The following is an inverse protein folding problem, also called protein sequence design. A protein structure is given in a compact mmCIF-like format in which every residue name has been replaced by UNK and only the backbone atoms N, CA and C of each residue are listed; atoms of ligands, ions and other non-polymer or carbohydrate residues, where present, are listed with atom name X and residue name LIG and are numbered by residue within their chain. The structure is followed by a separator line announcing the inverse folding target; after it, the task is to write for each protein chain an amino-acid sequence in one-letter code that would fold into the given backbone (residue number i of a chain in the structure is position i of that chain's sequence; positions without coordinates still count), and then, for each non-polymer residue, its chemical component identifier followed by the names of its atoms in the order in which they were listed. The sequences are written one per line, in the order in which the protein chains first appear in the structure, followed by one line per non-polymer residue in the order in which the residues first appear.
data_IF_696289945289
#
_entry.id   IF_696289945289
#
_cell.length_a   1.000
_cell.length_b   1.000
_cell.length_c   1.000
_cell.angle_alpha   90.00
_cell.angle_beta   90.00
_cell.angle_gamma   90.00
#
_symmetry.space_group_name_H-M   'P 1'
#
loop_
_entity.id
_entity.type
_entity.pdbx_description
1 polymer ?
#
# COMPACT_ATOMS: atom_id res chain seq x y z
N UNK A 1 -14.72 -17.80 -12.30
CA UNK A 1 -14.19 -17.46 -11.00
C UNK A 1 -12.58 -16.53 -11.04
N UNK A 2 -12.14 -15.26 -10.41
CA UNK A 2 -10.77 -15.11 -10.35
C UNK A 2 -9.92 -15.72 -9.63
N UNK A 3 -8.52 -16.26 -10.47
CA UNK A 3 -7.53 -16.87 -9.41
C UNK A 3 -7.41 -16.22 -8.58
N UNK A 4 -6.91 -17.44 -7.56
CA UNK A 4 -6.74 -16.98 -6.00
C UNK A 4 -4.94 -17.61 -6.47
N UNK A 5 -3.82 -16.87 -5.71
CA UNK A 5 -2.81 -17.54 -5.34
C UNK A 5 -2.42 -17.04 -3.88
N UNK A 6 -2.05 -18.37 -3.23
CA UNK A 6 -1.87 -17.99 -1.71
C UNK A 6 -0.23 -18.41 -1.89
N UNK A 7 -0.21 -18.47 -0.84
CA UNK A 7 1.19 -18.57 -0.07
C UNK A 7 1.31 -18.69 1.77
N UNK A 8 1.25 -19.87 1.87
CA UNK A 8 1.50 -20.48 3.59
C UNK A 8 2.83 -20.88 3.67
N UNK A 9 3.08 -20.18 5.42
CA UNK A 9 4.33 -20.49 5.94
C UNK A 9 3.81 -20.70 7.72
N UNK A 10 5.21 -22.05 7.72
CA UNK A 10 4.89 -22.64 9.27
C UNK A 10 3.21 -22.72 9.66
N UNK A 11 1.90 -23.12 8.69
CA UNK A 11 0.81 -23.68 8.84
C UNK A 11 0.39 -25.20 8.34
N UNK A 12 -0.01 -25.89 9.09
CA UNK A 12 -0.39 -27.38 8.50
C UNK A 12 -1.84 -27.30 7.12
N UNK A 13 -1.75 -27.50 6.01
CA UNK A 13 -2.60 -27.39 5.07
C UNK A 13 -2.35 -27.61 3.92
N UNK A 14 -3.21 -26.53 2.86
CA UNK A 14 -2.58 -26.92 1.40
C UNK A 14 -3.44 -25.60 0.70
N UNK A 15 -2.33 -24.99 -0.32
CA UNK A 15 -2.35 -23.88 -1.15
C UNK A 15 -3.64 -24.08 -2.47
N UNK A 16 -3.61 -25.36 -2.34
CA UNK A 16 -5.13 -25.78 -2.93
C UNK A 16 -5.49 -25.71 -2.63
N UNK A 17 -7.45 -25.43 -3.50
CA UNK A 17 -8.77 -25.53 -2.58
C UNK A 17 -9.47 -26.99 -3.02
N UNK A 18 -10.35 -27.11 -1.85
CA UNK A 18 -11.43 -28.26 -1.85
C UNK A 18 -12.23 -27.32 -2.89
N UNK A 19 -12.87 -28.23 -3.90
CA UNK A 19 -13.64 -27.28 -4.60
C UNK A 19 -15.22 -28.25 -4.29
N UNK A 20 -16.23 -27.94 -3.69
CA UNK A 20 -17.11 -28.64 -4.07
C UNK A 20 -18.66 -27.26 -4.11
N UNK A 21 -19.73 -27.63 -4.63
CA UNK A 21 -20.64 -27.10 -4.84
C UNK A 21 -20.08 -25.49 -5.82
N UNK A 22 -18.89 -25.57 -6.44
CA UNK A 22 -18.93 -24.14 -7.38
C UNK A 22 -17.58 -23.49 -6.16
N UNK A 23 -17.91 -23.80 -5.01
CA UNK A 23 -17.06 -23.40 -3.37
C UNK A 23 -15.63 -23.66 -3.60
N UNK A 24 -14.82 -22.67 -3.97
CA UNK A 24 -13.63 -23.44 -3.39
C UNK A 24 -13.21 -22.52 -2.15
N UNK A 25 -12.69 -23.95 -1.35
CA UNK A 25 -12.02 -23.84 0.18
C UNK A 25 -10.98 -24.18 0.48
N UNK A 26 -10.36 -23.18 1.09
CA UNK A 26 -8.85 -23.45 1.53
C UNK A 26 -9.02 -23.75 2.84
N UNK A 27 -8.02 -24.78 3.70
CA UNK A 27 -7.88 -24.71 5.00
C UNK A 27 -6.31 -24.94 5.79
N UNK A 28 -6.36 -24.34 6.75
CA UNK A 28 -4.97 -24.46 7.51
C UNK A 28 -5.42 -25.11 9.13
N UNK A 29 -4.65 -25.57 9.78
CA UNK A 29 -4.13 -25.74 11.00
C UNK A 29 -2.99 -25.04 11.32
N UNK A 30 -2.75 -24.03 12.31
CA UNK A 30 -1.93 -24.05 13.23
C UNK A 30 -1.64 -23.88 14.50
N UNK A 31 -0.83 -24.94 15.48
CA UNK A 31 -0.49 -24.82 16.39
C UNK A 31 1.08 -23.56 16.73
N UNK A 32 0.67 -22.64 17.98
CA UNK A 32 1.97 -22.44 18.47
C UNK A 32 2.30 -23.07 19.56
N UNK A 33 3.30 -23.80 19.31
CA UNK A 33 4.19 -24.80 20.17
C UNK A 33 4.81 -23.72 21.21
N UNK A 34 6.05 -23.19 20.71
CA UNK A 34 6.78 -22.26 21.08
C UNK A 34 6.69 -20.56 21.12
N UNK A 35 6.55 -19.72 22.07
CA UNK A 35 6.34 -18.60 21.45
C UNK A 35 7.19 -17.97 20.34
N UNK A 36 6.67 -17.28 19.69
CA UNK A 36 8.01 -16.08 18.95
C UNK A 36 8.50 -14.94 19.96
N UNK A 37 9.94 -15.50 19.74
CA UNK A 37 10.71 -14.20 21.00
C UNK A 37 10.20 -13.22 20.14
N UNK A 38 9.50 -12.06 20.34
CA UNK A 38 9.91 -10.29 20.46
C UNK A 38 11.50 -9.99 20.22
N UNK A 39 12.10 -9.61 19.33
CA UNK A 39 12.98 -8.73 19.48
C UNK A 39 12.81 -7.54 18.88
N UNK A 40 13.31 -6.39 19.59
CA UNK A 40 13.11 -4.90 19.11
C UNK A 40 14.12 -4.80 17.48
N UNK A 41 13.19 -3.99 17.09
CA UNK A 41 13.63 -4.03 15.35
C UNK A 41 13.73 -5.09 14.08
N UNK A 42 13.19 -5.85 14.77
CA UNK A 42 13.00 -7.25 13.95
C UNK A 42 12.56 -6.51 12.79
N UNK A 43 12.54 -7.39 11.49
CA UNK A 43 11.78 -7.37 10.15
C UNK A 43 10.05 -7.38 11.19
N UNK A 44 9.21 -6.84 9.85
CA UNK A 44 7.50 -7.27 10.35
C UNK A 44 7.58 -8.81 10.89
N UNK A 45 6.39 -8.83 11.47
CA UNK A 45 6.31 -9.85 12.04
C UNK A 45 5.66 -11.05 10.78
N UNK A 46 5.05 -10.81 9.48
CA UNK A 46 4.60 -11.53 8.78
C UNK A 46 5.46 -12.07 7.63
N UNK A 47 6.72 -11.87 7.83
CA UNK A 47 8.29 -11.51 6.96
C UNK A 47 8.73 -13.30 7.77
N UNK A 48 8.57 -13.32 8.93
CA UNK A 48 9.39 -14.68 9.60
C UNK A 48 8.39 -15.82 10.11
N UNK A 49 6.99 -14.91 10.56
CA UNK A 49 6.15 -15.65 11.87
C UNK A 49 5.04 -16.72 10.69
N UNK A 50 4.32 -17.56 11.07
CA UNK A 50 3.11 -18.45 10.48
C UNK A 50 2.38 -17.14 9.77
N UNK A 51 2.07 -17.00 8.80
CA UNK A 51 1.10 -16.85 7.95
C UNK A 51 0.28 -17.94 6.86
N UNK A 52 -0.75 -16.99 6.26
CA UNK A 52 -1.43 -17.36 5.21
C UNK A 52 -1.60 -15.79 4.51
N UNK A 53 -0.89 -15.62 3.25
CA UNK A 53 -1.18 -14.59 2.56
C UNK A 53 -2.25 -15.12 0.94
N UNK A 54 -3.10 -14.94 0.78
CA UNK A 54 -4.21 -15.04 -0.50
C UNK A 54 -4.59 -13.49 -0.91
N UNK A 55 -4.31 -13.60 -2.42
CA UNK A 55 -4.54 -12.48 -3.30
C UNK A 55 -4.94 -13.70 -4.64
N UNK A 56 -6.01 -12.10 -5.55
CA UNK A 56 -6.33 -12.50 -7.03
C UNK A 56 -5.62 -11.81 -7.64
N UNK A 57 -4.57 -11.06 -7.00
CA UNK A 57 -3.10 -10.70 -7.99
C UNK A 57 -2.10 -11.55 -7.51
N UNK A 58 -1.34 -11.62 -8.71
CA UNK A 58 -0.46 -12.71 -9.19
C UNK A 58 0.92 -12.62 -8.61
N UNK A 59 0.89 -10.59 -8.22
CA UNK A 59 2.34 -10.49 -7.66
C UNK A 59 2.22 -8.74 -7.31
N UNK A 60 2.93 -8.29 -7.01
CA UNK A 60 3.43 -7.15 -6.64
C UNK A 60 3.50 -6.07 -8.02
N UNK A 61 4.05 -6.18 -8.67
CA UNK A 61 3.68 -4.96 -9.67
C UNK A 61 2.22 -5.05 -10.18
N UNK A 62 1.04 -6.18 -10.24
CA UNK A 62 -0.16 -5.86 -10.03
C UNK A 62 -0.71 -5.05 -9.49
N UNK A 63 -0.50 -5.28 -8.15
CA UNK A 63 -1.34 -4.74 -6.83
C UNK A 63 -0.85 -3.41 -7.02
N UNK A 64 0.33 -2.97 -7.26
CA UNK A 64 0.92 -1.67 -7.62
C UNK A 64 0.07 -0.96 -9.17
N UNK A 65 -0.13 -1.71 -9.78
CA UNK A 65 -0.61 -1.22 -11.02
C UNK A 65 -2.48 -0.87 -10.79
N UNK A 66 -2.92 -1.58 -9.95
CA UNK A 66 -4.34 -1.59 -9.84
C UNK A 66 -4.31 -0.40 -8.55
N UNK A 67 -3.30 -0.12 -7.76
CA UNK A 67 -3.47 1.04 -7.09
C UNK A 67 -3.74 2.14 -7.72
N UNK A 68 -2.09 2.12 -9.19
CA UNK A 68 -1.75 3.46 -9.98
C UNK A 68 -3.23 3.87 -10.51
N UNK A 69 -3.87 3.03 -11.10
CA UNK A 69 -5.47 3.19 -11.63
C UNK A 69 -6.30 4.44 -10.97
N UNK A 70 -6.07 4.26 -9.67
CA UNK A 70 -7.02 5.72 -9.02
C UNK A 70 -5.96 6.64 -8.37
N UNK A 71 -4.53 6.24 -7.65
CA UNK A 71 -3.63 7.32 -7.27
C UNK A 71 -3.10 8.22 -8.48
N UNK A 72 -3.17 7.42 -9.16
CA UNK A 72 -2.71 8.41 -10.96
C UNK A 72 -3.85 9.72 -11.24
N UNK A 73 -5.13 9.29 -11.18
CA UNK A 73 -5.80 10.03 -11.22
C UNK A 73 -6.18 11.57 -10.13
N UNK A 74 -5.99 11.05 -8.58
CA UNK A 74 -6.12 11.59 -7.56
C UNK A 74 -5.02 12.29 -7.42
N UNK A 75 -3.58 12.15 -8.32
CA UNK A 75 -2.43 12.72 -8.06
C UNK A 75 -2.09 13.59 -9.19
N UNK A 76 -3.44 14.12 -10.23
CA UNK A 76 -3.58 15.12 -11.44
C UNK A 76 -2.83 16.59 -10.95
N UNK A 77 -2.30 16.68 -11.74
CA UNK A 77 -1.34 18.05 -11.77
C UNK A 77 -2.88 19.04 -11.98
N UNK A 78 -2.76 19.98 -11.15
CA UNK A 78 -4.12 21.02 -11.36
C UNK A 78 -3.28 22.06 -11.66
N UNK A 79 -4.20 23.28 -12.32
CA UNK A 79 -3.44 24.50 -12.69
C UNK A 79 -2.69 24.89 -10.99
N UNK A 80 -3.59 24.88 -9.98
CA UNK A 80 -3.15 25.46 -8.64
C UNK A 80 -2.18 24.95 -8.16
N UNK A 81 -2.09 23.55 -8.44
CA UNK A 81 -0.69 23.12 -8.02
C UNK A 81 0.35 23.19 -8.42
N UNK A 82 0.30 23.13 -10.08
CA UNK A 82 1.54 24.00 -10.99
C UNK A 82 1.94 25.25 -10.66
N UNK A 83 0.37 26.09 -10.35
CA UNK A 83 1.69 27.35 -10.19
C UNK A 83 2.26 27.20 -8.02
N UNK A 84 1.00 26.53 -7.73
CA UNK A 84 2.12 26.38 -6.48
C UNK A 84 3.74 26.18 -6.31
N UNK A 85 3.76 24.92 -7.15
CA UNK A 85 4.78 24.34 -7.62
C UNK A 85 5.89 25.36 -8.11
N UNK A 86 5.61 26.03 -9.16
CA UNK A 86 6.22 26.79 -10.37
C UNK A 86 6.79 28.09 -8.69
N UNK A 87 5.74 28.20 -7.97
CA UNK A 87 5.89 29.44 -7.07
C UNK A 87 7.17 28.86 -5.89
N UNK A 88 7.20 27.61 -5.75
CA UNK A 88 7.72 27.43 -4.53
C UNK A 88 9.21 26.52 -5.33
N UNK A 89 9.44 26.22 -6.67
CA UNK A 89 10.87 26.48 -7.19
C UNK A 89 11.61 27.90 -7.66
N UNK A 90 10.55 28.74 -7.57
CA UNK A 90 10.98 29.90 -8.18
C UNK A 90 12.87 30.33 -8.72
N UNK A 91 13.52 30.53 -9.43
CA UNK A 91 14.84 30.38 -9.39
C UNK A 91 15.66 29.43 -9.09
N UNK A 92 15.03 28.16 -8.49
CA UNK A 92 15.98 27.02 -8.40
C UNK A 92 15.87 26.15 -9.50
N UNK A 93 17.47 25.78 -10.41
CA UNK A 93 17.49 25.49 -11.68
C UNK A 93 17.80 24.03 -11.38
N UNK A 94 18.59 23.85 -10.07
CA UNK A 94 18.64 22.21 -10.06
C UNK A 94 17.58 21.81 -9.53
N UNK A 95 17.47 20.45 -10.67
CA UNK A 95 16.28 19.27 -9.68
C UNK A 95 15.96 19.13 -8.66
N UNK A 96 17.16 18.94 -8.43
CA UNK A 96 17.00 17.70 -7.15
C UNK A 96 16.82 18.91 -6.00
N UNK A 97 17.57 20.07 -5.89
CA UNK A 97 17.13 21.50 -5.18
C UNK A 97 15.57 21.61 -5.37
N UNK A 98 14.99 21.71 -6.29
CA UNK A 98 13.21 21.97 -6.49
C UNK A 98 12.79 20.46 -6.08
N UNK A 99 12.96 19.90 -6.27
CA UNK A 99 12.19 18.29 -5.32
C UNK A 99 12.47 18.47 -3.65
N UNK A 100 13.64 19.10 -3.28
CA UNK A 100 13.68 19.30 -1.87
C UNK A 100 12.90 20.36 -0.87
N UNK A 101 12.64 21.28 -2.25
CA UNK A 101 11.94 22.17 -1.90
C UNK A 101 10.22 22.09 -1.84
N UNK A 102 10.23 21.55 -2.88
CA UNK A 102 8.71 21.00 -2.91
C UNK A 102 8.33 19.70 -1.53
N UNK A 103 9.31 19.13 -0.85
CA UNK A 103 9.27 17.99 0.05
C UNK A 103 8.95 18.75 1.56
N UNK A 104 10.01 20.05 1.44
CA UNK A 104 9.82 20.90 2.19
C UNK A 104 8.75 21.35 2.81
N UNK A 105 8.38 21.89 1.59
CA UNK A 105 6.64 22.86 1.83
C UNK A 105 5.42 21.61 2.30
N UNK A 106 5.67 20.51 1.21
CA UNK A 106 4.46 19.59 1.63
C UNK A 106 4.84 19.45 3.41
N UNK A 107 6.04 18.88 3.84
CA UNK A 107 6.08 18.39 5.20
C UNK A 107 5.51 19.44 6.14
N UNK A 108 5.85 20.93 6.11
CA UNK A 108 5.35 21.79 6.74
C UNK A 108 3.72 22.76 6.75
N UNK A 109 3.11 22.20 5.48
CA UNK A 109 1.90 22.86 5.05
C UNK A 109 0.72 21.79 5.07
N UNK A 110 1.21 20.31 4.83
CA UNK A 110 0.27 19.50 5.05
C UNK A 110 0.33 18.57 5.88
N UNK A 111 -0.85 18.01 6.73
CA UNK A 111 -0.59 17.85 8.55
C UNK A 111 -1.00 16.09 7.69
N UNK A 112 -0.10 15.24 8.26
CA UNK A 112 -0.31 13.87 8.21
C UNK A 112 -1.52 13.42 8.91
N UNK A 113 -2.30 12.57 8.61
CA UNK A 113 -3.69 12.10 8.89
C UNK A 113 -3.01 10.49 8.65
N UNK A 114 -3.12 9.34 10.04
CA UNK A 114 -2.92 8.11 9.79
C UNK A 114 -4.47 7.71 9.15
N UNK A 115 -4.48 7.27 8.03
CA UNK A 115 -6.02 6.85 7.47
C UNK A 115 -6.03 4.98 7.11
N UNK A 116 -6.17 4.36 7.34
CA UNK A 116 -5.84 2.84 7.56
C UNK A 116 -6.42 2.23 6.21
N UNK A 117 -5.82 1.92 4.98
CA UNK A 117 -5.73 0.52 3.86
C UNK A 117 -7.05 0.05 4.31
N UNK A 118 -8.17 0.12 4.11
CA UNK A 118 -9.76 -0.67 4.39
C UNK A 118 -10.60 0.55 5.48
N UNK A 119 -10.51 1.18 5.97
CA UNK A 119 -11.47 1.63 6.59
C UNK A 119 -11.10 3.21 5.79
N UNK A 120 -9.84 3.59 5.21
CA UNK A 120 -10.37 5.19 4.65
C UNK A 120 -10.43 4.58 2.65
N UNK A 121 -10.78 3.20 2.51
CA UNK A 121 -11.07 2.82 0.82
C UNK A 121 -9.71 2.53 0.32
N UNK A 122 -9.44 2.32 -0.77
CA UNK A 122 -8.39 2.38 -1.44
C UNK A 122 -8.10 3.40 -2.70
N UNK A 123 -9.04 4.41 -2.76
CA UNK A 123 -8.92 5.63 -3.36
C UNK A 123 -8.31 6.91 -2.62
N UNK A 124 -7.29 7.42 -3.05
CA UNK A 124 -6.56 8.71 -2.44
C UNK A 124 -7.78 9.59 -2.67
N UNK A 125 -7.91 10.39 -1.72
CA UNK A 125 -8.13 11.91 -2.20
C UNK A 125 -7.44 12.82 -2.85
N UNK A 126 -8.02 13.54 -3.99
CA UNK A 126 -7.33 14.05 -5.13
C UNK A 126 -6.36 15.57 -4.46
N UNK A 127 -5.01 15.83 -4.93
CA UNK A 127 -4.47 16.56 -4.44
C UNK A 127 -4.80 17.83 -4.18
N UNK A 128 -5.51 18.45 -5.19
CA UNK A 128 -6.17 19.63 -5.07
C UNK A 128 -7.35 19.70 -3.81
N UNK A 129 -7.71 17.98 -3.69
CA UNK A 129 -8.72 18.44 -2.34
C UNK A 129 -8.15 18.57 -0.79
N UNK A 130 -6.78 18.09 -1.51
CA UNK A 130 -5.32 18.00 0.19
C UNK A 130 -5.08 19.38 0.26
N UNK A 131 -4.59 19.95 -1.01
CA UNK A 131 -4.26 21.65 -1.05
C UNK A 131 -5.21 22.63 -0.49
N UNK A 132 -6.67 22.11 -0.87
CA UNK A 132 -7.85 23.23 -0.31
C UNK A 132 -7.90 23.33 1.48
N UNK A 133 -7.40 22.15 2.15
CA UNK A 133 -7.80 22.03 3.22
C UNK A 133 -7.23 22.21 4.38
#
# INVERSE_FOLDING_TARGET
SFPMYVDSRCVQGSDTPTVKNGQAQWRWRYQRRDPMQAQNWAAAVWEFGPNIMASTFRDWAQVGHAYQVKAGEAAQVTPQIQALADEVTAGISDRKAQADALYRWVAQNIRYVAVYLGNGGLEPNSAQSILDN
#
